data_IF_204770616833
#
_entry.id   IF_204770616833
#
_cell.length_a   1.000
_cell.length_b   1.000
_cell.length_c   1.000
_cell.angle_alpha   90.00
_cell.angle_beta   90.00
_cell.angle_gamma   90.00
#
_symmetry.space_group_name_H-M   'P 1'
#
loop_
_entity.id
_entity.type
_entity.pdbx_description
1 polymer ?
#
# COMPACT_ATOMS: atom_id res chain seq x y z
N UNK A 1 -46.24 12.28 -9.07
CA UNK A 1 -45.49 11.80 -9.86
C UNK A 1 -45.83 11.68 -11.79
N UNK A 2 -45.27 11.90 -12.10
CA UNK A 2 -45.69 11.35 -13.38
C UNK A 2 -46.16 9.83 -13.88
N UNK A 3 -47.25 9.49 -14.68
CA UNK A 3 -48.12 8.21 -15.01
C UNK A 3 -46.44 7.19 -15.04
N UNK A 4 -45.56 7.78 -15.81
CA UNK A 4 -44.82 7.37 -16.08
C UNK A 4 -43.18 6.65 -15.26
N UNK A 5 -43.38 7.32 -14.40
CA UNK A 5 -42.42 7.54 -13.06
C UNK A 5 -42.99 6.10 -12.54
N UNK A 6 -44.34 6.22 -12.43
CA UNK A 6 -44.84 4.86 -11.16
C UNK A 6 -44.91 3.76 -12.30
N UNK A 7 -45.19 3.86 -13.59
CA UNK A 7 -44.88 2.59 -14.39
C UNK A 7 -43.58 2.08 -14.10
N UNK A 8 -42.57 3.04 -14.22
CA UNK A 8 -41.17 2.97 -14.02
C UNK A 8 -40.49 2.05 -12.77
N UNK A 9 -41.10 2.44 -11.47
CA UNK A 9 -41.17 2.37 -10.40
C UNK A 9 -41.92 0.95 -9.85
N UNK A 10 -42.37 0.65 -10.67
CA UNK A 10 -43.38 -0.55 -10.25
C UNK A 10 -42.45 -1.75 -11.44
N UNK A 11 -41.77 -1.41 -12.18
CA UNK A 11 -41.37 -2.74 -13.00
C UNK A 11 -39.87 -2.55 -12.92
N UNK A 12 -39.43 -1.41 -12.61
CA UNK A 12 -37.86 -1.88 -11.17
C UNK A 12 -38.23 -2.55 -10.16
N UNK A 13 -39.17 -2.25 -8.84
CA UNK A 13 -39.57 -3.46 -8.06
C UNK A 13 -39.82 -4.86 -8.58
N UNK A 14 -40.87 -4.88 -9.48
CA UNK A 14 -40.85 -6.29 -10.15
C UNK A 14 -39.57 -6.46 -10.66
N UNK A 15 -38.74 -6.09 -11.92
CA UNK A 15 -37.44 -6.73 -11.50
C UNK A 15 -36.92 -7.00 -10.71
N UNK A 16 -36.71 -6.37 -9.72
CA UNK A 16 -35.55 -6.56 -8.73
C UNK A 16 -36.07 -7.92 -8.13
N UNK A 17 -37.41 -8.07 -7.54
CA UNK A 17 -38.21 -8.95 -6.97
C UNK A 17 -37.96 -10.44 -7.88
N UNK A 18 -38.18 -10.41 -9.15
CA UNK A 18 -37.65 -11.33 -9.93
C UNK A 18 -35.91 -11.36 -10.10
N UNK A 19 -34.89 -10.61 -9.76
CA UNK A 19 -33.63 -10.50 -9.42
C UNK A 19 -32.88 -10.90 -11.06
N UNK A 20 -33.70 -9.92 -11.36
CA UNK A 20 -33.18 -9.68 -12.82
C UNK A 20 -31.15 -8.84 -12.63
N UNK A 21 -30.94 -9.41 -13.71
CA UNK A 21 -29.47 -8.73 -13.70
C UNK A 21 -29.79 -6.84 -14.67
N UNK A 22 -28.65 -6.51 -13.48
CA UNK A 22 -28.77 -4.91 -13.74
C UNK A 22 -29.05 -3.85 -14.86
N UNK A 23 -27.99 -4.87 -16.17
CA UNK A 23 -28.29 -4.68 -17.57
C UNK A 23 -29.81 -5.02 -18.04
N UNK A 24 -30.60 -5.82 -17.84
CA UNK A 24 -32.12 -6.16 -17.98
C UNK A 24 -32.64 -5.40 -17.60
N UNK A 25 -32.65 -4.87 -16.55
CA UNK A 25 -33.38 -3.93 -15.94
C UNK A 25 -33.15 -2.11 -16.20
N UNK A 26 -32.17 -2.27 -16.61
CA UNK A 26 -31.91 -1.05 -17.76
C UNK A 26 -32.11 -1.07 -18.71
N UNK A 27 -32.30 -2.32 -20.00
CA UNK A 27 -33.07 -2.69 -20.95
C UNK A 27 -34.70 -2.45 -20.97
N UNK A 28 -35.05 -3.17 -19.96
CA UNK A 28 -36.15 -3.25 -19.99
C UNK A 28 -36.62 -1.22 -19.38
N UNK A 29 -36.37 -0.56 -18.71
CA UNK A 29 -36.74 0.77 -18.06
C UNK A 29 -36.24 1.42 -19.45
N UNK A 30 -35.59 1.26 -20.36
CA UNK A 30 -35.02 2.40 -21.53
C UNK A 30 -36.15 1.88 -22.95
N UNK A 31 -35.79 0.52 -22.59
CA UNK A 31 -37.14 0.78 -24.05
C UNK A 31 -38.40 0.17 -24.12
N UNK A 32 -38.79 0.10 -23.01
CA UNK A 32 -40.40 -0.72 -22.57
C UNK A 32 -41.18 0.51 -22.09
N UNK A 33 -40.13 0.98 -21.12
CA UNK A 33 -40.88 2.46 -20.29
C UNK A 33 -40.80 3.86 -20.79
N UNK A 34 -39.22 3.87 -21.77
CA UNK A 34 -38.73 5.34 -22.19
C UNK A 34 -38.04 5.92 -21.72
N UNK A 35 -37.87 5.17 -20.66
CA UNK A 35 -36.80 6.31 -19.95
C UNK A 35 -35.16 6.61 -19.56
N UNK A 36 -34.99 7.47 -20.78
CA UNK A 36 -33.92 7.61 -20.64
C UNK A 36 -32.96 7.61 -19.56
N UNK A 37 -31.91 6.93 -19.71
CA UNK A 37 -31.04 6.53 -18.46
C UNK A 37 -30.24 7.25 -18.59
N UNK A 38 -30.14 8.88 -18.25
CA UNK A 38 -29.36 9.95 -18.20
C UNK A 38 -28.11 9.55 -18.00
N UNK A 39 -27.16 9.70 -18.53
CA UNK A 39 -25.45 8.80 -18.26
C UNK A 39 -24.51 10.11 -18.14
N UNK A 40 -23.49 9.75 -17.43
CA UNK A 40 -22.61 11.62 -17.33
C UNK A 40 -21.84 11.16 -18.56
N UNK A 41 -21.80 12.41 -18.75
CA UNK A 41 -20.76 12.68 -19.99
C UNK A 41 -19.84 12.34 -20.24
N UNK A 42 -18.36 11.62 -20.86
CA UNK A 42 -17.76 11.52 -20.70
C UNK A 42 -16.64 12.32 -21.61
N UNK A 43 -16.05 13.51 -20.73
CA UNK A 43 -15.48 14.70 -21.76
C UNK A 43 -14.64 14.09 -22.85
N UNK A 44 -14.43 14.51 -24.44
CA UNK A 44 -13.31 13.88 -25.00
C UNK A 44 -11.80 14.74 -24.59
N UNK A 45 -11.48 14.81 -24.17
CA UNK A 45 -10.06 14.91 -23.50
C UNK A 45 -8.98 13.82 -23.46
N UNK A 46 -7.76 14.05 -24.11
CA UNK A 46 -6.83 13.46 -23.98
C UNK A 46 -5.73 13.83 -23.25
N UNK A 47 -5.56 12.65 -22.26
CA UNK A 47 -4.83 13.19 -20.71
C UNK A 47 -3.26 13.26 -21.59
N UNK A 48 -2.53 14.71 -20.79
CA UNK A 48 -1.13 14.89 -20.79
C UNK A 48 -0.52 15.43 -19.80
N UNK A 49 0.28 14.66 -19.59
CA UNK A 49 1.39 15.13 -18.53
C UNK A 49 2.60 16.44 -18.64
N UNK A 50 2.48 16.86 -19.46
CA UNK A 50 2.59 18.44 -20.08
C UNK A 50 2.42 19.51 -19.15
N UNK A 51 2.54 19.31 -17.66
CA UNK A 51 1.83 20.53 -16.72
C UNK A 51 3.13 20.81 -15.77
N UNK A 52 3.25 21.82 -15.28
CA UNK A 52 4.15 22.33 -14.64
C UNK A 52 4.25 21.07 -13.34
N UNK A 53 5.86 21.00 -12.98
CA UNK A 53 6.01 20.33 -11.66
C UNK A 53 5.20 20.37 -10.54
N UNK A 54 5.08 21.90 -9.79
CA UNK A 54 3.96 21.72 -8.83
C UNK A 54 2.43 21.57 -8.87
N UNK A 55 2.06 21.39 -10.31
CA UNK A 55 0.97 20.68 -10.55
C UNK A 55 1.01 19.39 -10.66
N UNK A 56 2.10 18.77 -11.06
CA UNK A 56 2.25 17.63 -10.92
C UNK A 56 2.43 16.87 -9.83
N UNK A 57 3.25 17.30 -9.10
CA UNK A 57 3.66 17.43 -7.20
C UNK A 57 2.04 17.27 -6.54
N UNK A 58 1.40 18.29 -6.76
CA UNK A 58 0.44 18.49 -6.18
C UNK A 58 -0.75 16.97 -6.62
N UNK A 59 -0.11 16.55 -7.71
CA UNK A 59 -1.50 15.76 -8.50
C UNK A 59 -0.33 14.23 -8.07
N UNK A 60 0.38 13.84 -8.37
CA UNK A 60 0.86 12.24 -8.51
C UNK A 60 2.13 12.01 -7.52
N UNK A 61 2.44 13.22 -6.51
CA UNK A 61 3.35 13.10 -5.25
C UNK A 61 4.96 13.30 -6.16
N UNK A 62 4.80 13.03 -7.40
CA UNK A 62 5.86 13.24 -8.10
C UNK A 62 5.94 13.97 -9.05
N UNK A 63 6.90 15.15 -9.46
CA UNK A 63 7.14 16.03 -10.94
C UNK A 63 7.05 15.31 -11.95
N UNK A 64 7.03 16.10 -13.23
CA UNK A 64 6.95 15.58 -14.33
C UNK A 64 7.89 14.59 -15.32
N UNK A 65 9.10 15.23 -14.42
CA UNK A 65 10.35 13.93 -14.75
C UNK A 65 10.22 12.85 -13.47
N UNK A 66 10.03 12.81 -12.59
CA UNK A 66 9.97 11.71 -11.66
C UNK A 66 8.50 10.62 -12.29
N UNK A 67 7.52 11.17 -12.62
CA UNK A 67 6.53 10.37 -13.18
C UNK A 67 6.76 9.53 -14.43
N UNK A 68 7.54 10.37 -15.25
CA UNK A 68 8.23 9.49 -16.30
C UNK A 68 9.33 8.80 -16.20
N UNK A 69 10.43 8.97 -15.37
CA UNK A 69 11.38 7.73 -14.82
C UNK A 69 10.76 6.61 -13.99
N UNK A 70 9.66 6.89 -12.84
CA UNK A 70 9.29 6.09 -12.31
C UNK A 70 8.64 4.87 -13.29
N UNK A 71 7.64 5.81 -14.39
CA UNK A 71 7.02 4.57 -15.32
C UNK A 71 8.41 4.00 -15.47
N UNK A 72 9.18 4.47 -16.58
CA UNK A 72 9.80 3.83 -17.45
C UNK A 72 11.01 2.82 -16.36
N UNK A 73 11.38 2.91 -15.32
CA UNK A 73 11.91 2.07 -14.22
C UNK A 73 11.18 0.87 -13.73
N UNK A 74 9.86 1.02 -13.40
CA UNK A 74 8.86 0.14 -13.52
C UNK A 74 8.82 -0.63 -14.56
N UNK A 75 9.24 -0.40 -15.58
CA UNK A 75 9.03 -1.10 -16.94
C UNK A 75 7.54 -0.78 -17.51
N UNK A 76 6.75 0.06 -17.42
CA UNK A 76 5.06 -0.06 -17.72
C UNK A 76 5.59 0.31 -19.16
N UNK A 77 4.78 -0.59 -19.53
CA UNK A 77 4.34 -0.59 -21.02
C UNK A 77 4.04 0.31 -21.89
N UNK A 78 4.72 0.59 -23.23
CA UNK A 78 4.12 1.83 -23.35
C UNK A 78 2.76 2.17 -23.74
N UNK A 79 2.14 1.03 -24.07
CA UNK A 79 0.58 0.88 -23.80
C UNK A 79 0.09 -0.02 -23.37
N UNK A 80 -0.73 0.25 -22.07
CA UNK A 80 -1.61 -0.84 -21.20
C UNK A 80 -2.44 -1.39 -21.77
N UNK A 81 -3.15 -2.38 -22.03
CA UNK A 81 -4.43 -3.07 -22.56
C UNK A 81 -4.75 -3.94 -21.22
N UNK A 82 -6.45 -3.77 -20.84
CA UNK A 82 -6.56 -4.56 -19.81
C UNK A 82 -6.96 -5.73 -20.38
N UNK A 83 -7.58 -6.63 -19.43
CA UNK A 83 -8.27 -7.64 -19.88
C UNK A 83 -9.84 -7.49 -20.58
N UNK A 84 -10.29 -6.33 -20.15
CA UNK A 84 -11.64 -5.70 -21.05
C UNK A 84 -11.13 -4.64 -21.93
N UNK A 85 -10.07 -5.11 -22.63
CA UNK A 85 -9.46 -4.29 -24.26
C UNK A 85 -9.23 -2.98 -23.80
N UNK A 86 -9.37 -2.07 -22.90
CA UNK A 86 -9.07 -0.84 -22.59
C UNK A 86 -7.37 -0.68 -22.91
N UNK A 87 -7.40 0.47 -23.71
CA UNK A 87 -6.28 0.99 -24.03
C UNK A 87 -5.57 2.19 -23.90
N UNK A 88 -4.40 2.51 -23.25
CA UNK A 88 -3.57 3.39 -22.35
C UNK A 88 -2.67 3.58 -22.37
N UNK A 89 -1.79 4.74 -22.46
CA UNK A 89 -1.08 5.10 -22.22
C UNK A 89 0.26 4.61 -20.92
N UNK A 90 1.19 4.39 -21.10
CA UNK A 90 1.68 3.34 -19.89
C UNK A 90 1.91 4.56 -18.72
N UNK A 91 1.93 6.04 -19.24
CA UNK A 91 2.24 7.69 -18.51
C UNK A 91 0.79 7.63 -18.14
N UNK A 92 -0.24 7.72 -18.87
CA UNK A 92 -1.43 7.90 -18.54
C UNK A 92 -1.83 6.61 -17.34
N UNK A 93 -1.45 5.64 -17.40
CA UNK A 93 -1.82 4.63 -16.58
C UNK A 93 -0.90 4.85 -15.30
N UNK A 94 0.07 4.86 -15.13
CA UNK A 94 0.78 5.19 -14.37
C UNK A 94 0.22 6.55 -13.51
N UNK A 95 -0.01 7.43 -13.89
CA UNK A 95 -1.05 9.03 -13.36
C UNK A 95 -2.46 8.78 -12.59
N UNK A 96 -2.74 7.25 -13.85
CA UNK A 96 -4.46 6.93 -12.75
C UNK A 96 -3.78 6.20 -11.36
N UNK A 97 -2.76 5.63 -11.61
CA UNK A 97 -2.58 4.74 -10.37
C UNK A 97 -2.04 5.58 -9.28
N UNK A 98 -1.49 6.70 -9.52
CA UNK A 98 -0.48 8.13 -8.65
C UNK A 98 -1.86 9.22 -7.65
N UNK A 99 -2.91 9.29 -9.10
CA UNK A 99 -3.63 10.41 -9.05
C UNK A 99 -5.13 9.37 -7.76
N UNK A 100 -5.25 8.31 -7.80
CA UNK A 100 -5.84 7.54 -7.12
C UNK A 100 -5.71 6.87 -5.99
N UNK A 101 -4.04 7.07 -5.50
CA UNK A 101 -3.69 7.27 -3.93
C UNK A 101 -3.67 8.04 -3.62
N UNK A 102 -3.34 9.71 -4.20
CA UNK A 102 -2.84 10.38 -3.58
C UNK A 102 -4.27 10.84 -2.46
N UNK A 103 -5.17 10.76 -2.30
CA UNK A 103 -6.06 11.46 -1.64
C UNK A 103 -7.88 10.25 -1.92
N UNK A 104 -8.37 10.39 -1.09
CA UNK A 104 -9.73 10.19 -1.01
C UNK A 104 -10.86 10.76 -2.42
N UNK A 105 -10.49 10.28 -3.69
CA UNK A 105 -11.37 10.78 -5.23
C UNK A 105 -11.89 9.83 -5.13
N UNK A 106 -13.47 10.07 -5.94
CA UNK A 106 -13.70 8.84 -6.74
C UNK A 106 -13.92 9.05 -8.19
N UNK A 107 -13.48 7.68 -8.63
CA UNK A 107 -13.25 7.62 -9.86
C UNK A 107 -14.38 8.89 -11.24
N UNK A 108 -15.18 9.37 -10.31
CA UNK A 108 -16.17 10.30 -11.18
C UNK A 108 -15.29 11.76 -11.57
N UNK A 109 -15.03 12.02 -10.35
CA UNK A 109 -14.00 13.35 -10.34
C UNK A 109 -12.83 13.14 -11.02
N UNK A 110 -12.16 12.00 -11.54
CA UNK A 110 -11.18 11.82 -12.27
C UNK A 110 -11.34 12.05 -14.09
N UNK A 111 -12.73 11.50 -14.28
CA UNK A 111 -13.34 11.68 -15.47
C UNK A 111 -12.78 12.79 -16.46
N UNK A 112 -13.01 13.57 -15.48
CA UNK A 112 -12.54 15.66 -16.35
C UNK A 112 -11.07 15.43 -16.56
N UNK A 113 -10.27 15.17 -15.76
CA UNK A 113 -8.92 14.85 -16.17
C UNK A 113 -8.21 13.92 -17.37
N UNK A 114 -8.86 12.77 -17.14
CA UNK A 114 -8.71 11.46 -18.29
C UNK A 114 -9.33 11.20 -19.08
N UNK A 115 -10.22 12.04 -19.25
CA UNK A 115 -11.28 11.82 -20.63
C UNK A 115 -11.76 10.03 -20.63
N UNK A 116 -11.89 9.41 -19.71
CA UNK A 116 -12.31 8.06 -19.29
C UNK A 116 -13.37 8.11 -18.57
N UNK A 117 -14.17 6.68 -18.68
CA UNK A 117 -15.11 6.13 -17.95
C UNK A 117 -14.82 5.96 -16.88
N UNK A 118 -15.92 6.26 -15.55
CA UNK A 118 -15.60 5.57 -14.54
C UNK A 118 -14.89 3.63 -14.15
N UNK A 119 -15.46 3.46 -15.18
CA UNK A 119 -15.32 1.86 -15.10
C UNK A 119 -14.21 1.77 -15.79
N UNK A 120 -14.01 1.72 -16.61
CA UNK A 120 -12.16 2.46 -17.46
C UNK A 120 -11.48 2.41 -16.69
N UNK A 121 -11.32 3.79 -15.61
CA UNK A 121 -10.58 4.00 -14.97
C UNK A 121 -10.32 3.10 -13.34
N UNK A 122 -11.28 2.69 -13.23
CA UNK A 122 -11.04 1.30 -12.19
C UNK A 122 -10.88 0.18 -12.61
N UNK A 123 -10.59 -0.11 -13.88
CA UNK A 123 -10.12 -1.53 -14.54
C UNK A 123 -8.57 -1.04 -14.55
N UNK A 124 -8.18 0.47 -15.13
CA UNK A 124 -6.76 0.50 -15.39
C UNK A 124 -5.99 0.77 -14.27
N UNK A 125 -6.88 1.10 -13.12
CA UNK A 125 -6.21 1.37 -11.88
C UNK A 125 -5.81 0.26 -11.13
N UNK A 126 -6.60 -1.01 -11.24
CA UNK A 126 -6.68 -2.25 -10.49
C UNK A 126 -5.43 -2.92 -11.68
N UNK A 127 -5.69 -2.83 -12.36
CA UNK A 127 -4.42 -3.54 -13.50
C UNK A 127 -3.06 -2.84 -13.24
N UNK A 128 -2.98 -1.42 -13.21
CA UNK A 128 -1.25 -1.04 -12.73
C UNK A 128 -1.47 -1.64 -11.52
N UNK A 129 -2.14 -1.71 -10.50
CA UNK A 129 -1.95 -2.11 -8.76
C UNK A 129 -1.31 -3.34 -8.97
N UNK A 130 -1.42 -4.20 -9.76
CA UNK A 130 -1.73 -5.79 -10.06
C UNK A 130 -0.66 -6.03 -10.82
N UNK A 131 -0.11 -5.07 -12.08
CA UNK A 131 1.11 -5.33 -12.66
C UNK A 131 2.66 -4.28 -11.51
N UNK A 132 2.16 -3.73 -10.77
CA UNK A 132 3.29 -3.61 -10.44
C UNK A 132 3.67 -4.61 -9.17
N UNK A 133 2.53 -5.11 -8.47
CA UNK A 133 2.49 -6.16 -7.56
C UNK A 133 3.40 -7.22 -7.88
N UNK A 134 2.74 -7.73 -9.12
CA UNK A 134 3.32 -8.94 -9.57
C UNK A 134 5.31 -8.34 -10.14
N UNK A 135 5.21 -7.68 -10.68
CA UNK A 135 6.94 -7.69 -10.84
C UNK A 135 7.24 -7.00 -9.85
N UNK A 136 7.21 -7.13 -8.59
CA UNK A 136 7.92 -6.01 -7.66
C UNK A 136 7.35 -6.86 -6.06
N UNK A 137 6.89 -7.86 -6.22
CA UNK A 137 6.48 -8.39 -4.76
C UNK A 137 7.57 -9.13 -4.30
N UNK A 138 9.14 -9.68 -4.70
CA UNK A 138 9.94 -10.18 -4.23
C UNK A 138 10.43 -8.44 -3.18
N UNK A 139 10.87 -7.80 -3.94
CA UNK A 139 11.41 -6.50 -3.45
C UNK A 139 10.47 -5.27 -2.20
N UNK A 140 9.12 -6.01 -2.31
CA UNK A 140 7.82 -5.32 -1.46
C UNK A 140 8.40 -6.23 -0.30
N UNK A 141 8.40 -8.10 -0.29
CA UNK A 141 8.83 -8.51 0.94
C UNK A 141 10.19 -7.96 1.44
N UNK A 142 10.93 -8.51 0.59
CA UNK A 142 12.28 -7.80 1.20
C UNK A 142 13.46 -7.12 -0.28
N UNK A 143 14.03 -6.45 -0.16
CA UNK A 143 15.02 -5.71 -1.21
C UNK A 143 16.19 -6.43 -0.78
N UNK A 144 16.64 -7.52 -0.56
CA UNK A 144 17.93 -8.43 0.06
C UNK A 144 19.30 -7.73 -0.83
N UNK A 145 18.97 -7.07 -1.92
CA UNK A 145 19.75 -6.24 -3.04
C UNK A 145 20.77 -4.88 -2.12
N UNK A 146 19.77 -4.26 -2.03
CA UNK A 146 19.74 -2.88 -0.86
C UNK A 146 20.45 -3.30 0.69
N UNK A 147 19.51 -4.02 1.08
CA UNK A 147 20.11 -4.51 2.54
C UNK A 147 21.66 -5.23 2.14
N UNK A 148 21.99 -6.11 1.43
CA UNK A 148 23.38 -6.31 0.99
C UNK A 148 24.44 -5.33 0.89
N UNK A 149 23.90 -4.29 0.35
CA UNK A 149 24.78 -2.74 0.00
C UNK A 149 24.95 -2.00 1.72
N UNK A 150 23.82 -2.19 2.31
CA UNK A 150 23.75 -1.21 3.23
C UNK A 150 23.62 -1.57 4.45
N UNK A 151 23.60 -2.59 4.71
CA UNK A 151 23.32 -3.02 6.40
C UNK A 151 23.80 -2.59 7.20
N UNK A 152 25.11 -2.68 6.74
CA UNK A 152 26.50 -2.39 7.83
C UNK A 152 26.61 -0.56 7.83
N UNK A 153 26.07 -0.02 7.07
CA UNK A 153 25.47 1.52 6.87
C UNK A 153 24.59 1.58 8.24
N UNK A 154 23.36 1.06 8.24
CA UNK A 154 22.31 1.16 8.59
C UNK A 154 22.67 1.28 10.26
N UNK A 155 23.70 -0.30 10.60
CA UNK A 155 23.92 -0.73 11.88
C UNK A 155 24.93 0.98 12.54
N UNK A 156 26.09 1.02 11.70
CA UNK A 156 26.27 1.99 12.08
C UNK A 156 26.10 2.89 12.22
N UNK A 157 24.89 4.02 11.57
CA UNK A 157 24.06 4.77 11.83
C UNK A 157 23.11 5.03 12.83
N UNK A 158 22.82 3.56 13.36
CA UNK A 158 21.74 3.41 14.69
C UNK A 158 22.76 4.09 15.64
N UNK A 159 23.84 2.78 15.57
CA UNK A 159 24.88 3.37 17.15
C UNK A 159 24.80 4.19 16.99
N UNK A 160 25.60 5.50 16.18
CA UNK A 160 25.99 6.78 15.73
C UNK A 160 24.79 7.67 16.62
N UNK A 161 23.55 7.26 16.29
CA UNK A 161 22.63 8.27 16.84
C UNK A 161 22.33 7.54 18.03
N UNK A 162 23.17 7.08 19.15
CA UNK A 162 23.09 6.54 20.11
C UNK A 162 22.60 5.32 20.75
N UNK A 163 22.42 4.49 19.89
CA UNK A 163 21.78 2.72 20.39
C UNK A 163 23.33 2.27 20.84
N UNK A 164 23.01 1.45 21.92
CA UNK A 164 24.21 1.01 22.78
C UNK A 164 24.71 -0.03 22.07
N UNK A 165 23.97 -0.90 20.87
CA UNK A 165 24.37 -1.64 20.00
C UNK A 165 25.09 -1.32 18.65
N UNK A 166 25.68 -1.95 17.75
CA UNK A 166 26.34 -1.88 16.81
C UNK A 166 25.93 -2.81 15.81
N UNK A 167 25.24 -3.56 15.97
CA UNK A 167 24.33 -4.44 15.10
C UNK A 167 23.13 -4.44 14.70
N UNK A 168 22.50 -3.49 15.46
CA UNK A 168 21.35 -3.09 14.99
C UNK A 168 20.70 -2.74 13.42
N UNK A 169 20.24 -2.76 12.49
CA UNK A 169 19.73 -2.54 11.45
C UNK A 169 18.49 -1.71 11.16
N UNK A 170 17.60 -2.21 11.45
CA UNK A 170 16.21 -2.49 11.40
C UNK A 170 15.48 -2.35 12.43
N UNK A 171 14.34 -1.54 12.53
CA UNK A 171 12.99 -1.60 13.26
C UNK A 171 11.91 -2.29 13.04
N UNK A 172 11.20 -3.26 13.34
CA UNK A 172 9.75 -3.84 12.92
C UNK A 172 8.91 -3.10 13.53
N UNK A 173 8.15 -2.41 13.33
CA UNK A 173 6.44 -2.75 13.65
C UNK A 173 4.84 -2.86 12.75
N UNK A 174 4.32 -2.93 13.53
CA UNK A 174 2.85 -3.19 12.90
C UNK A 174 2.45 -2.06 12.19
N UNK A 175 1.94 -2.01 11.53
CA UNK A 175 0.49 -0.78 11.33
C UNK A 175 -0.94 -1.13 10.56
N UNK A 176 -2.03 -0.47 11.33
CA UNK A 176 -3.50 -0.90 10.83
C UNK A 176 -4.08 -0.20 10.08
N UNK A 177 -4.40 -1.30 9.09
CA UNK A 177 -5.33 -0.29 7.83
C UNK A 177 -6.62 -0.57 8.23
N UNK A 178 -7.09 0.35 8.05
CA UNK A 178 -8.83 0.51 8.49
C UNK A 178 -9.74 0.54 6.92
N UNK A 179 -10.76 -0.78 7.50
CA UNK A 179 -11.60 -1.22 6.55
C UNK A 179 -13.01 -1.04 6.76
N UNK A 180 -13.70 -0.61 5.46
CA UNK A 180 -15.40 -1.28 5.68
C UNK A 180 -15.68 -1.95 7.19
N UNK A 181 -16.79 -2.18 7.47
CA UNK A 181 -17.22 -3.52 8.08
C UNK A 181 -18.13 -3.97 7.27
N UNK A 182 -17.50 -5.16 7.25
CA UNK A 182 -18.19 -6.73 6.38
C UNK A 182 -19.33 -7.16 6.92
N UNK A 183 -20.40 -7.66 6.40
CA UNK A 183 -21.35 -8.72 6.39
C UNK A 183 -20.73 -9.30 7.33
N UNK A 184 -21.10 -10.15 8.36
CA UNK A 184 -21.00 -11.44 9.09
C UNK A 184 -20.46 -13.05 8.06
N UNK A 185 -21.89 -12.62 7.22
CA UNK A 185 -22.33 -13.72 6.06
C UNK A 185 -21.98 -12.86 4.78
N UNK A 186 -20.67 -13.31 3.89
CA UNK A 186 -20.66 -12.33 2.49
C UNK A 186 -20.45 -13.72 1.76
N UNK A 187 -21.17 -13.55 0.26
CA UNK A 187 -21.26 -14.98 -0.57
C UNK A 187 -19.80 -15.98 -0.30
N UNK A 188 -20.53 -17.11 0.44
CA UNK A 188 -19.83 -18.47 0.29
C UNK A 188 -19.17 -18.61 1.68
N UNK A 189 -19.26 -17.73 2.75
CA UNK A 189 -18.45 -17.74 3.85
C UNK A 189 -19.56 -18.57 4.87
N UNK A 190 -20.65 -19.51 4.98
CA UNK A 190 -20.75 -20.33 6.09
C UNK A 190 -20.47 -20.80 6.50
N UNK A 191 -20.51 -20.47 7.82
CA UNK A 191 -19.45 -21.00 8.81
C UNK A 191 -18.45 -20.15 9.68
N UNK A 192 -18.16 -18.69 8.98
CA UNK A 192 -16.77 -18.42 9.15
C UNK A 192 -17.73 -16.79 9.76
N UNK A 193 -17.93 -16.26 10.60
CA UNK A 193 -18.22 -14.59 11.14
C UNK A 193 -16.68 -13.71 10.59
N UNK A 194 -16.97 -13.38 9.40
CA UNK A 194 -15.70 -12.89 8.80
C UNK A 194 -15.46 -11.14 9.72
N UNK A 195 -16.85 -10.82 9.87
CA UNK A 195 -16.67 -9.47 10.85
C UNK A 195 -15.43 -9.76 12.11
N UNK A 196 -15.60 -10.21 12.93
CA UNK A 196 -15.61 -10.74 14.00
C UNK A 196 -13.73 -11.04 13.38
N UNK A 197 -13.56 -11.96 12.84
CA UNK A 197 -11.97 -11.76 12.08
C UNK A 197 -11.24 -10.45 11.89
N UNK A 198 -11.94 -9.65 11.35
CA UNK A 198 -10.91 -8.38 10.98
C UNK A 198 -11.18 -8.08 12.09
N UNK A 199 -12.08 -7.75 13.07
CA UNK A 199 -12.21 -6.70 14.16
C UNK A 199 -11.59 -6.89 15.06
N UNK A 200 -10.26 -5.88 15.27
CA UNK A 200 -9.18 -5.55 16.27
C UNK A 200 -9.93 -5.43 17.49
N UNK A 201 -10.07 -5.85 18.52
CA UNK A 201 -10.82 -5.30 20.21
C UNK A 201 -9.73 -4.16 20.27
N UNK A 202 -8.19 -4.57 20.27
CA UNK A 202 -7.17 -3.22 21.07
C UNK A 202 -7.76 -1.82 20.11
N UNK A 203 -7.71 -2.04 19.16
CA UNK A 203 -7.91 -0.87 18.51
C UNK A 203 -9.27 -0.33 18.20
N UNK A 204 -10.53 -1.02 18.30
CA UNK A 204 -11.82 -1.30 18.89
C UNK A 204 -12.89 -0.59 17.14
N UNK A 205 -11.54 -1.60 15.94
CA UNK A 205 -11.78 -1.06 13.99
C UNK A 205 -11.88 -2.03 13.79
N UNK A 206 -12.59 -2.18 12.69
CA UNK A 206 -12.14 -3.14 11.45
C UNK A 206 -11.14 -2.63 11.19
N UNK A 207 -10.01 -4.04 10.76
CA UNK A 207 -8.76 -3.40 10.00
C UNK A 207 -8.14 -4.53 9.07
N UNK A 208 -7.16 -4.73 8.73
CA UNK A 208 -5.85 -5.71 8.36
C UNK A 208 -4.73 -4.83 8.58
N UNK A 209 -3.80 -5.60 9.67
CA UNK A 209 -2.75 -5.46 9.67
C UNK A 209 -1.47 -6.03 8.90
N UNK A 210 -0.45 -5.13 8.63
CA UNK A 210 0.13 -5.12 8.20
C UNK A 210 1.55 -5.06 8.92
N UNK A 211 2.75 -5.62 8.89
CA UNK A 211 4.31 -5.28 8.49
C UNK A 211 5.28 -4.70 8.22
N UNK A 212 5.88 -3.68 8.72
CA UNK A 212 7.13 -2.76 8.02
C UNK A 212 8.40 -3.35 8.96
N UNK A 213 9.78 -3.07 8.09
CA UNK A 213 10.97 -2.82 9.09
C UNK A 213 11.52 -1.62 8.26
N UNK A 214 11.38 -0.80 8.89
CA UNK A 214 12.15 0.80 8.67
C UNK A 214 13.40 1.00 8.81
N UNK A 215 14.32 1.51 7.72
CA UNK A 215 15.58 1.30 8.07
C UNK A 215 16.30 3.04 8.17
N UNK A 216 17.00 3.30 8.16
CA UNK A 216 17.89 4.63 8.80
C UNK A 216 17.62 5.46 7.72
N UNK A 217 17.97 5.20 6.50
CA UNK A 217 17.45 5.16 5.34
C UNK A 217 16.10 5.77 4.86
N UNK A 218 15.27 5.39 5.72
CA UNK A 218 13.98 6.31 5.59
C UNK A 218 13.35 4.99 4.96
N UNK A 219 13.91 4.03 4.34
CA UNK A 219 12.75 3.17 3.57
C UNK A 219 12.52 1.86 4.78
N UNK A 220 10.92 1.44 3.82
CA UNK A 220 10.78 0.13 4.51
C UNK A 220 10.57 -0.54 3.37
N UNK A 221 12.23 -1.89 4.18
CA UNK A 221 13.15 -2.51 3.66
C UNK A 221 11.98 -3.70 3.41
N UNK A 222 11.22 -4.51 4.55
CA UNK A 222 10.14 -5.37 3.98
C UNK A 222 9.20 -5.08 4.69
N UNK A 223 8.03 -5.12 3.80
CA UNK A 223 6.63 -4.88 3.95
C UNK A 223 5.56 -6.53 3.66
N UNK A 224 4.76 -7.02 4.43
CA UNK A 224 3.97 -7.91 4.63
C UNK A 224 2.88 -7.82 5.25
N UNK A 225 1.79 -8.53 4.61
CA UNK A 225 0.06 -8.54 5.01
C UNK A 225 -0.40 -8.40 3.90
N UNK A 226 -2.19 -8.58 3.59
CA UNK A 226 -2.60 -8.33 4.32
C UNK A 226 -3.07 -9.62 5.50
N UNK A 227 -3.00 -9.58 7.00
CA UNK A 227 -3.43 -10.17 7.86
C UNK A 227 -4.33 -9.79 8.77
N UNK A 228 -5.23 -10.76 9.52
CA UNK A 228 -6.55 -10.21 10.19
C UNK A 228 -6.51 -9.08 11.26
N UNK A 229 -6.86 -7.82 11.29
CA UNK A 229 -6.72 -7.12 12.25
C UNK A 229 -7.17 -7.59 13.83
N UNK A 230 -7.78 -9.11 14.31
CA UNK A 230 -7.50 -9.41 15.37
C UNK A 230 -5.75 -10.05 15.61
N UNK A 231 -5.58 -10.01 14.60
CA UNK A 231 -3.69 -10.68 14.91
C UNK A 231 -3.33 -9.73 15.80
N UNK A 232 -2.24 -10.08 16.56
CA UNK A 232 -1.31 -9.58 17.56
C UNK A 232 0.20 -9.25 16.59
N UNK A 233 1.13 -8.27 16.61
CA UNK A 233 2.42 -8.03 15.69
C UNK A 233 3.14 -9.87 15.65
N UNK A 234 3.22 -10.03 16.83
CA UNK A 234 3.86 -11.54 16.81
C UNK A 234 3.27 -12.63 16.01
N UNK A 235 2.10 -12.70 15.62
CA UNK A 235 1.92 -13.50 14.76
C UNK A 235 1.87 -12.88 13.45
N UNK A 236 1.63 -11.73 12.82
CA UNK A 236 2.58 -11.25 11.69
C UNK A 236 3.74 -11.71 11.59
N UNK A 237 4.88 -11.29 12.49
CA UNK A 237 6.33 -11.96 12.20
C UNK A 237 6.43 -13.27 12.25
N UNK A 238 5.67 -14.22 12.99
CA UNK A 238 5.46 -15.57 12.25
C UNK A 238 5.19 -16.32 11.02
N UNK A 239 4.19 -15.25 10.19
CA UNK A 239 3.59 -16.05 9.32
C UNK A 239 3.88 -14.95 7.99
N UNK A 240 4.67 -13.94 8.20
CA UNK A 240 6.06 -13.16 7.25
C UNK A 240 6.95 -13.94 6.52
N UNK A 241 7.41 -15.35 7.78
CA UNK A 241 8.56 -16.09 7.44
C UNK A 241 9.13 -15.16 7.22
N UNK A 242 9.58 -14.01 7.79
CA UNK A 242 10.85 -12.82 7.66
C UNK A 242 12.28 -13.59 8.72
N UNK A 243 11.77 -14.22 9.92
CA UNK A 243 13.17 -14.97 10.45
C UNK A 243 13.64 -16.29 9.60
N UNK A 244 12.96 -17.21 8.61
CA UNK A 244 13.33 -17.97 7.99
C UNK A 244 13.99 -17.46 6.89
N UNK A 245 13.41 -16.02 6.14
CA UNK A 245 14.38 -15.47 5.31
C UNK A 245 15.73 -14.96 5.72
N UNK A 246 15.67 -14.43 6.69
CA UNK A 246 16.90 -14.36 7.21
C UNK A 246 17.65 -15.46 7.17
N UNK A 247 17.23 -16.38 7.76
CA UNK A 247 17.95 -17.95 8.08
C UNK A 247 18.60 -18.38 6.35
N UNK A 248 18.02 -18.22 5.58
CA UNK A 248 18.20 -18.78 3.96
C UNK A 248 19.54 -17.80 3.16
N UNK A 249 19.28 -16.10 4.13
CA UNK A 249 20.25 -15.46 3.42
C UNK A 249 21.31 -15.11 4.68
N UNK A 250 21.86 -16.10 5.28
CA UNK A 250 22.57 -16.10 6.28
C UNK A 250 23.92 -15.06 5.73
N UNK A 251 24.22 -15.14 4.62
CA UNK A 251 25.77 -14.78 4.20
C UNK A 251 25.43 -13.26 4.33
N UNK A 252 24.04 -12.58 4.20
CA UNK A 252 23.68 -10.86 3.91
C UNK A 252 23.24 -10.22 5.92
N UNK A 253 22.67 -11.45 6.90
CA UNK A 253 21.70 -10.28 8.08
C UNK A 253 23.17 -11.65 8.93
N UNK A 254 23.52 -12.37 8.86
CA UNK A 254 24.53 -12.96 9.95
C UNK A 254 25.32 -12.07 10.53
N UNK A 255 25.15 -11.91 12.15
CA UNK A 255 25.93 -10.61 13.07
C UNK A 255 24.81 -9.44 13.10
N UNK A 256 23.46 -9.20 12.67
CA UNK A 256 22.86 -7.97 12.68
C UNK A 256 21.60 -8.68 12.84
N UNK A 257 20.76 -7.66 13.89
CA UNK A 257 19.70 -8.02 14.14
C UNK A 257 18.34 -7.18 14.04
N UNK A 258 17.50 -6.90 13.76
CA UNK A 258 16.27 -6.27 14.41
C UNK A 258 15.62 -5.81 15.54
N UNK A 259 15.67 -4.44 15.75
CA UNK A 259 15.17 -4.51 17.60
C UNK A 259 13.84 -3.82 17.50
N UNK A 260 13.05 -5.21 17.88
CA UNK A 260 11.35 -4.91 17.71
C UNK A 260 11.20 -4.14 19.52
N UNK A 261 9.59 -4.03 19.58
CA UNK A 261 8.96 -3.73 21.03
C UNK A 261 9.40 -4.89 21.72
N UNK A 262 9.27 -4.51 23.29
CA UNK A 262 9.24 -5.41 24.37
C UNK A 262 8.29 -6.79 23.72
N UNK A 263 6.91 -6.32 22.73
CA UNK A 263 5.83 -7.68 22.38
C UNK A 263 6.74 -8.34 21.17
N UNK A 264 7.79 -8.07 20.50
CA UNK A 264 8.61 -8.58 19.40
C UNK A 264 9.47 -10.40 20.91
N UNK A 265 9.34 -11.55 20.46
CA UNK A 265 10.40 -12.47 20.89
C UNK A 265 11.55 -11.96 20.36
N UNK A 266 12.28 -12.78 21.16
CA UNK A 266 14.17 -12.09 21.00
C UNK A 266 14.67 -14.19 20.92
N UNK A 267 14.82 -13.60 19.43
CA UNK A 267 15.54 -14.91 18.65
C UNK A 267 16.72 -14.65 18.20
N UNK A 268 17.51 -15.42 17.45
CA UNK A 268 18.83 -15.36 16.63
C UNK A 268 18.98 -13.84 15.98
N UNK A 269 17.87 -13.53 15.38
CA UNK A 269 17.71 -12.53 13.98
C UNK A 269 16.82 -11.14 15.10
N UNK A 270 16.42 -11.17 16.12
CA UNK A 270 15.66 -10.31 16.93
C UNK A 270 15.97 -10.02 18.41
N UNK A 271 16.34 -8.46 18.94
CA UNK A 271 16.33 -7.92 19.87
C UNK A 271 15.17 -7.50 20.15
N UNK A 272 14.76 -7.35 21.71
CA UNK A 272 13.39 -6.22 22.08
C UNK A 272 13.91 -5.63 23.24
N UNK A 273 13.52 -4.58 24.00
CA UNK A 273 13.59 -4.45 25.13
C UNK A 273 13.71 -4.97 26.38
N UNK A 274 14.00 -4.71 27.47
CA UNK A 274 13.68 -5.82 28.58
C UNK A 274 12.20 -5.50 29.22
N UNK A 275 11.30 -6.39 30.09
CA UNK A 275 9.96 -6.51 30.21
C UNK A 275 10.10 -6.38 31.48
N UNK A 276 9.00 -5.70 31.99
CA UNK A 276 8.68 -5.52 33.38
C UNK A 276 8.98 -4.08 34.15
N UNK A 277 8.07 -3.89 35.24
CA UNK A 277 7.87 -2.29 35.98
C UNK A 277 8.98 -2.05 36.87
N UNK A 278 9.85 -3.27 37.08
CA UNK A 278 11.28 -3.04 38.26
C UNK A 278 12.15 -3.64 37.53
N UNK A 279 12.26 -2.68 36.48
CA UNK A 279 14.04 -2.84 35.68
C UNK A 279 14.90 -1.89 36.34
N UNK A 280 16.09 -2.72 36.93
CA UNK A 280 17.53 -1.58 37.12
C UNK A 280 17.68 -1.15 36.35
N UNK A 281 18.28 -0.01 36.33
CA UNK A 281 18.78 1.38 35.99
C UNK A 281 19.71 0.99 34.69
N UNK A 282 20.45 0.10 34.63
CA UNK A 282 20.87 -0.62 33.62
C UNK A 282 20.36 -0.94 32.49
N UNK A 283 18.83 -1.35 32.88
CA UNK A 283 17.79 -2.25 31.85
C UNK A 283 16.97 -0.91 31.39
N UNK A 284 17.06 0.21 32.48
CA UNK A 284 15.84 1.47 31.84
C UNK A 284 16.71 2.10 31.06
N UNK A 285 17.96 2.39 30.98
CA UNK A 285 19.04 3.17 29.91
C UNK A 285 19.26 2.63 29.04
N UNK A 286 19.27 1.71 28.54
CA UNK A 286 19.12 0.82 27.39
C UNK A 286 17.72 0.64 26.54
N UNK A 287 16.77 0.58 27.34
CA UNK A 287 15.61 0.62 27.12
C UNK A 287 15.06 2.13 26.32
N UNK A 288 15.68 3.14 27.07
CA UNK A 288 15.66 4.40 26.89
C UNK A 288 16.37 4.76 25.78
N UNK A 289 17.36 4.54 25.63
CA UNK A 289 18.71 4.91 24.62
C UNK A 289 17.99 3.76 23.16
N UNK A 290 17.59 2.61 23.58
CA UNK A 290 17.17 2.26 21.72
C UNK A 290 15.14 2.77 21.71
N UNK A 291 14.66 2.68 22.65
CA UNK A 291 13.02 3.63 22.18
C UNK A 291 13.55 5.22 21.30
N UNK A 292 14.50 5.71 21.82
CA UNK A 292 14.64 7.32 21.19
C UNK A 292 15.34 7.09 19.61
N UNK A 293 16.19 6.30 19.34
CA UNK A 293 16.61 5.59 17.79
C UNK A 293 15.21 5.23 16.96
N UNK A 294 14.04 4.41 17.90
CA UNK A 294 13.32 3.62 17.81
C UNK A 294 12.08 4.37 16.61
N UNK A 295 12.23 5.54 17.60
CA UNK A 295 11.37 7.36 16.92
C UNK A 295 11.02 6.94 15.62
N UNK A 296 12.04 7.01 14.57
CA UNK A 296 11.73 6.74 13.09
C UNK A 296 10.75 6.23 12.59
N UNK A 297 10.89 4.73 13.38
CA UNK A 297 9.64 3.78 12.79
C UNK A 297 8.26 4.29 12.27
N UNK A 298 7.59 4.99 13.36
CA UNK A 298 6.65 5.75 13.21
C UNK A 298 6.27 6.29 12.42
N UNK A 299 7.58 7.46 12.04
CA UNK A 299 7.95 8.68 10.58
C UNK A 299 7.19 7.30 9.58
N UNK A 300 7.73 6.37 9.23
CA UNK A 300 7.38 5.64 7.90
C UNK A 300 6.08 5.65 7.36
N UNK A 301 5.29 4.82 8.11
CA UNK A 301 3.71 4.53 8.40
C UNK A 301 3.14 5.92 8.18
N UNK A 302 3.46 7.20 9.36
CA UNK A 302 3.08 8.20 8.95
C UNK A 302 3.00 8.92 7.37
N UNK A 303 4.22 8.66 6.96
CA UNK A 303 4.50 9.23 5.67
C UNK A 303 3.97 8.13 4.60
N UNK A 304 3.70 6.71 4.36
CA UNK A 304 3.03 6.57 3.76
C UNK A 304 1.39 6.90 3.55
N UNK A 305 0.65 6.98 4.78
CA UNK A 305 -0.31 7.49 4.84
C UNK A 305 -0.52 8.96 4.76
N UNK A 306 0.20 9.73 4.60
CA UNK A 306 0.36 11.17 4.01
C UNK A 306 0.19 11.19 2.49
N UNK A 307 1.34 10.82 2.06
CA UNK A 307 1.61 10.36 0.83
C UNK A 307 0.25 9.85 -0.04
N UNK A 308 -0.24 8.53 0.55
CA UNK A 308 -1.47 7.83 -0.18
C UNK A 308 -2.71 7.84 0.85
N UNK A 309 -2.78 9.30 0.62
CA UNK A 309 -4.40 9.80 1.57
C UNK A 309 -5.82 8.31 1.33
N UNK A 310 -5.97 7.97 0.00
CA UNK A 310 -6.52 6.51 -0.18
C UNK A 310 -6.31 5.56 1.00
N UNK A 311 -5.20 5.18 1.36
CA UNK A 311 -5.30 3.90 1.91
C UNK A 311 -5.55 4.12 3.48
N UNK A 312 -5.41 5.53 3.93
CA UNK A 312 -6.66 6.12 5.65
C UNK A 312 -7.87 6.22 5.62
N UNK A 313 -8.91 5.83 3.99
CA UNK A 313 -9.82 6.41 4.10
C UNK A 313 -10.73 4.94 4.02
N UNK A 314 -11.23 4.67 5.57
CA UNK A 314 -11.75 3.16 5.39
C UNK A 314 -13.03 2.68 3.87
N UNK A 315 -13.72 4.19 4.18
CA UNK A 315 -15.08 4.14 2.81
C UNK A 315 -14.57 3.62 1.51
N UNK A 316 -13.47 3.41 1.47
CA UNK A 316 -12.85 2.76 -0.22
C UNK A 316 -12.50 1.55 0.50
N UNK A 317 -12.53 1.27 1.36
CA UNK A 317 -11.32 -0.22 1.80
C UNK A 317 -12.73 -1.43 1.89
N UNK A 318 -13.04 -1.71 0.87
CA UNK A 318 -14.18 -2.84 1.09
C UNK A 318 -13.90 -4.11 0.45
N UNK A 319 -13.44 -4.81 1.19
CA UNK A 319 -12.94 -6.32 1.36
C UNK A 319 -14.12 -7.14 0.47
N UNK A 320 -13.64 -7.91 -0.24
CA UNK A 320 -14.45 -9.02 -0.97
C UNK A 320 -14.84 -8.09 -2.31
N UNK A 321 -14.67 -6.59 -2.36
CA UNK A 321 -15.10 -5.90 -3.78
C UNK A 321 -13.93 -4.91 -4.24
N UNK A 322 -12.65 -5.05 -3.22
CA UNK A 322 -11.30 -4.43 -3.65
C UNK A 322 -10.60 -4.97 -3.68
N UNK A 323 -8.82 -5.25 -4.09
CA UNK A 323 -7.84 -5.46 -3.23
C UNK A 323 -7.55 -4.41 -2.74
N UNK A 324 -7.87 -4.68 -1.61
CA UNK A 324 -7.12 -3.95 -0.47
C UNK A 324 -5.93 -3.89 -0.06
N UNK A 325 -5.97 -5.46 0.32
CA UNK A 325 -4.17 -5.65 0.79
C UNK A 325 -3.17 -5.48 -0.58
N UNK A 326 -3.17 -5.52 -1.70
CA UNK A 326 -2.29 -5.64 -2.23
C UNK A 326 -2.20 -3.93 -3.19
N UNK A 327 -3.56 -3.07 -2.40
CA UNK A 327 -3.25 -1.62 -2.84
C UNK A 327 -2.69 -1.00 -1.80
N UNK A 328 -2.47 -1.42 -0.47
CA UNK A 328 -1.17 -1.23 0.63
C UNK A 328 -0.04 -1.35 0.38
N UNK A 329 0.29 -2.47 -0.21
CA UNK A 329 1.68 -3.57 -0.27
C UNK A 329 1.93 -2.27 -1.56
N UNK A 330 1.23 -1.87 -2.76
CA UNK A 330 1.85 -0.98 -3.86
C UNK A 330 1.98 0.09 -2.92
N UNK A 331 1.11 1.15 -2.18
CA UNK A 331 1.77 2.38 -1.11
C UNK A 331 2.59 2.47 -1.02
N UNK A 332 3.04 1.13 0.20
CA UNK A 332 4.29 1.04 0.50
C UNK A 332 5.50 1.31 -0.42
N UNK A 333 5.32 0.65 -1.74
CA UNK A 333 6.36 0.42 -2.57
C UNK A 333 6.21 1.82 -3.40
N UNK A 334 5.36 2.30 -3.31
CA UNK A 334 5.77 4.18 -4.25
C UNK A 334 6.37 4.73 -3.23
N UNK A 335 6.23 4.33 -1.89
CA UNK A 335 6.57 5.31 -0.50
C UNK A 335 7.99 5.53 -0.70
N UNK A 336 8.56 3.97 -1.12
CA UNK A 336 10.22 4.03 -1.19
C UNK A 336 10.52 4.29 -2.06
N UNK A 337 9.88 3.82 -3.28
CA UNK A 337 9.84 5.28 -4.76
C UNK A 337 10.30 6.32 -4.46
N UNK A 338 9.15 7.33 -3.60
CA UNK A 338 9.45 8.33 -3.75
C UNK A 338 10.26 9.02 -2.76
N UNK A 339 10.72 8.23 -1.86
CA UNK A 339 11.99 8.45 -0.94
C UNK A 339 13.29 8.36 -1.59
N UNK A 340 13.52 7.50 -2.16
CA UNK A 340 14.96 7.34 -3.22
C UNK A 340 14.91 8.15 -4.31
N UNK A 341 13.38 8.98 -4.91
CA UNK A 341 13.13 9.94 -5.78
C UNK A 341 13.77 11.38 -5.29
N UNK A 342 13.32 11.92 -4.11
CA UNK A 342 13.75 12.70 -3.14
C UNK A 342 15.15 13.08 -2.59
N UNK A 343 15.74 11.27 -2.70
CA UNK A 343 17.51 11.98 -2.03
C UNK A 343 17.05 11.38 -0.69
N UNK A 344 15.73 11.33 -0.06
CA UNK A 344 15.74 11.36 1.54
C UNK A 344 14.02 11.24 1.87
N UNK A 345 13.91 11.37 3.54
CA UNK A 345 12.78 12.10 3.91
C UNK A 345 13.31 12.16 5.58
N UNK A 346 12.53 12.24 6.56
CA UNK A 346 12.53 12.99 7.78
C UNK A 346 13.83 11.93 8.47
N UNK A 347 13.42 10.16 8.04
CA UNK A 347 14.21 9.26 8.95
C UNK A 347 15.14 9.53 8.58
N UNK A 348 15.90 9.50 7.21
CA UNK A 348 17.08 9.38 6.43
C UNK A 348 17.95 10.75 7.17
N UNK A 349 17.10 11.77 7.22
CA UNK A 349 17.66 12.98 7.95
C UNK A 349 17.96 12.93 9.10
N UNK A 350 16.66 12.38 9.95
CA UNK A 350 17.36 11.63 11.77
C UNK A 350 18.64 11.41 11.71
N UNK A 351 18.82 10.28 10.76
CA UNK A 351 20.14 9.25 11.05
C UNK A 351 20.99 9.45 10.03
N UNK A 352 21.28 10.76 9.21
CA UNK A 352 21.89 11.13 8.42
C UNK A 352 22.58 10.49 7.23
N UNK A 353 21.41 9.38 7.34
CA UNK A 353 22.42 8.72 5.98
C UNK A 353 20.90 8.24 4.77
N UNK A 354 21.74 8.80 3.42
CA UNK A 354 20.85 8.66 2.30
C UNK A 354 20.46 7.31 1.94
N UNK A 355 19.05 7.64 1.00
CA UNK A 355 18.30 6.45 0.45
C UNK A 355 20.02 6.08 -0.65
N UNK A 356 19.57 5.09 -1.47
CA UNK A 356 20.08 4.99 -2.91
C UNK A 356 18.76 6.05 -3.85
N UNK A 357 19.53 6.07 -5.19
CA UNK A 357 18.56 6.57 -6.33
C UNK A 357 17.27 5.88 -6.56
N UNK A 358 16.41 6.31 -7.21
CA UNK A 358 15.34 5.60 -7.31
C UNK A 358 15.99 4.31 -8.51
N UNK A 359 17.23 4.70 -9.20
CA UNK A 359 17.55 4.04 -10.59
C UNK A 359 17.80 2.51 -9.41
N UNK A 360 18.78 2.93 -8.35
CA UNK A 360 19.64 1.72 -7.39
C UNK A 360 18.82 1.15 -6.96
N UNK A 361 17.75 1.19 -6.11
CA UNK A 361 16.18 0.72 -5.69
C UNK A 361 15.34 -0.22 -6.50
N UNK A 362 15.29 -0.11 -7.90
CA UNK A 362 14.44 -0.42 -8.85
C UNK A 362 15.72 -0.96 -9.79
N UNK A 363 17.10 -1.06 -9.48
CA UNK A 363 17.65 -2.27 -10.30
C UNK A 363 17.83 -3.46 -10.49
N UNK A 364 16.19 -4.17 -11.26
CA UNK A 364 16.64 -5.90 -11.04
C UNK A 364 18.21 -6.34 -11.69
N UNK A 365 19.26 -6.76 -11.15
CA UNK A 365 19.09 -7.36 -12.20
C UNK A 365 18.58 -8.81 -12.86
N UNK A 366 19.51 -9.27 -14.13
CA UNK A 366 18.51 -9.59 -15.29
C UNK A 366 17.68 -10.62 -14.78
N UNK A 367 16.19 -10.51 -14.73
CA UNK A 367 15.59 -11.85 -14.62
C UNK A 367 15.77 -12.22 -15.59
N UNK A 368 15.99 -13.36 -15.68
CA UNK A 368 16.36 -14.65 -17.09
C UNK A 368 14.86 -15.05 -17.30
N UNK A 369 14.43 -14.06 -18.06
CA UNK A 369 13.18 -14.50 -19.22
C UNK A 369 13.14 -16.46 -19.35
N UNK A 370 12.70 -17.14 -19.00
CA UNK A 370 12.24 -18.60 -19.53
C UNK A 370 11.03 -18.43 -19.80
#
# INVERSE_FOLDING_TARGET
MAPEDELALRVYKWAKRKRLRVPTILHLLEYEVGIPVERPLIPEVRFDLNIRDADALLSFRFDVAGVLELTSLLRVPNVVITEHRDRVLGVEAMCILLRRLRYPIIFYDMVAKFGRSREQLCRIFNYMVDFVYKNWQSTIYCNSKVVRAQIHNYAAAIHNKGAPLDSVWAFPDGTKVETCRISATSFGAEGHNLQKRIYSGHKRRHCLNFQGLTTPDGLCMHFFGPLEGSRHDVTLLRVSKLQEYFESHADIFNGYYIYGDPAYPISKWIISGYKGTNLDEPKQMFNASMSRVRQGVEWNFGRMKSLWGFISYKMHHKIMLSNVGTVVLVAMFLTNCNCCYNGGNQISSYFGLRPPTLKEYLDQDEIHIL
#
